data_IF_740758021389
#
_entry.id   IF_740758021389
#
_cell.length_a   1.000
_cell.length_b   1.000
_cell.length_c   1.000
_cell.angle_alpha   90.00
_cell.angle_beta   90.00
_cell.angle_gamma   90.00
#
_symmetry.space_group_name_H-M   'P 1'
#
loop_
_entity.id
_entity.type
_entity.pdbx_description
1 polymer ?
#
# COMPACT_ATOMS: atom_id res chain seq x y z
N UNK A 1 -16.35 -3.49 22.21
CA UNK A 1 -16.29 -3.52 20.51
C UNK A 1 -15.95 -5.05 20.61
N UNK A 2 -16.46 -5.57 19.33
CA UNK A 2 -16.03 -6.86 18.72
C UNK A 2 -14.78 -7.24 18.57
N UNK A 3 -13.94 -7.98 18.74
CA UNK A 3 -12.92 -8.24 18.22
C UNK A 3 -12.72 -9.36 17.14
N UNK A 4 -13.89 -10.38 16.90
CA UNK A 4 -14.22 -10.53 15.79
C UNK A 4 -14.64 -10.17 14.51
N UNK A 5 -15.03 -8.76 14.91
CA UNK A 5 -15.62 -8.17 13.54
C UNK A 5 -14.93 -8.12 12.64
N UNK A 6 -13.86 -8.42 12.07
CA UNK A 6 -12.95 -8.94 10.61
C UNK A 6 -13.32 -10.13 10.06
N UNK A 7 -14.05 -11.23 10.83
CA UNK A 7 -14.80 -12.50 10.55
C UNK A 7 -15.76 -12.17 9.26
N UNK A 8 -16.74 -11.38 9.05
CA UNK A 8 -17.55 -10.58 8.17
C UNK A 8 -17.15 -10.42 6.57
N UNK A 9 -15.51 -10.07 6.56
CA UNK A 9 -15.00 -9.84 5.22
C UNK A 9 -14.05 -11.50 4.91
N UNK A 10 -14.62 -12.46 5.40
CA UNK A 10 -13.57 -13.83 5.04
C UNK A 10 -13.46 -13.77 3.75
N UNK A 11 -14.47 -13.51 3.07
CA UNK A 11 -14.40 -14.40 1.83
C UNK A 11 -13.85 -13.03 1.15
N UNK A 12 -13.32 -11.97 1.47
CA UNK A 12 -12.62 -10.59 0.61
C UNK A 12 -11.52 -11.51 0.25
N UNK A 13 -10.99 -10.61 -0.91
CA UNK A 13 -9.72 -11.65 -1.76
C UNK A 13 -8.49 -11.09 -1.06
N UNK A 14 -8.42 -9.87 0.03
CA UNK A 14 -7.33 -9.35 0.66
C UNK A 14 -7.42 -9.64 2.35
N UNK A 15 -8.32 -10.17 2.21
CA UNK A 15 -8.74 -10.80 4.06
C UNK A 15 -7.40 -11.09 4.79
N UNK A 16 -6.84 -11.96 3.83
CA UNK A 16 -5.56 -12.65 4.70
C UNK A 16 -4.26 -11.34 4.67
N UNK A 17 -4.10 -11.19 3.21
CA UNK A 17 -3.35 -10.41 3.11
C UNK A 17 -3.45 -8.89 4.44
N UNK A 18 -4.88 -8.64 4.81
CA UNK A 18 -4.94 -7.57 5.99
C UNK A 18 -4.43 -7.93 7.00
N UNK A 19 -4.97 -9.13 7.44
CA UNK A 19 -4.57 -9.42 8.58
C UNK A 19 -2.81 -9.60 8.57
N UNK A 20 -2.03 -9.99 7.59
CA UNK A 20 -0.90 -9.84 7.80
C UNK A 20 -0.13 -8.46 7.66
N UNK A 21 -0.75 -7.74 7.09
CA UNK A 21 0.09 -6.17 7.01
C UNK A 21 -0.61 -6.04 8.28
N UNK A 22 -1.68 -5.56 8.89
CA UNK A 22 -1.58 -5.23 10.60
C UNK A 22 -1.06 -5.91 11.45
N UNK A 23 -0.36 -7.28 11.51
CA UNK A 23 0.05 -7.84 12.37
C UNK A 23 1.73 -7.26 12.22
N UNK A 24 2.22 -7.16 11.13
CA UNK A 24 3.81 -6.78 10.85
C UNK A 24 3.75 -5.65 10.72
N UNK A 25 3.26 -4.68 10.41
CA UNK A 25 3.27 -3.56 9.81
C UNK A 25 2.34 -2.09 10.41
N UNK A 26 1.54 -2.26 10.78
CA UNK A 26 0.08 -1.53 11.33
C UNK A 26 0.83 -1.46 13.03
N UNK A 27 0.27 -2.50 13.47
CA UNK A 27 0.43 -2.63 15.40
C UNK A 27 2.00 -2.73 15.61
N UNK A 28 2.93 -3.22 14.92
CA UNK A 28 4.05 -2.64 15.37
C UNK A 28 4.66 -1.78 15.09
N UNK A 29 4.08 -0.55 14.15
CA UNK A 29 4.35 0.97 13.92
C UNK A 29 4.50 1.70 15.38
N UNK A 30 3.67 1.69 15.84
CA UNK A 30 3.50 2.05 16.93
C UNK A 30 4.39 1.77 18.59
N UNK A 31 5.24 1.06 18.27
CA UNK A 31 6.34 1.03 18.98
C UNK A 31 7.40 1.52 18.87
N UNK A 32 8.10 2.97 19.91
CA UNK A 32 8.41 3.67 20.13
C UNK A 32 10.11 3.24 19.82
N UNK A 33 10.33 1.93 20.29
CA UNK A 33 11.79 1.08 19.99
C UNK A 33 12.11 0.94 18.72
N UNK A 34 10.91 0.76 17.65
CA UNK A 34 10.63 0.10 16.36
C UNK A 34 11.58 0.48 15.67
N UNK A 35 12.92 0.14 15.30
CA UNK A 35 13.65 0.42 14.39
C UNK A 35 12.89 0.93 12.88
N UNK A 36 13.19 1.91 12.77
CA UNK A 36 12.68 3.30 11.31
C UNK A 36 13.66 3.57 10.86
N UNK A 37 13.14 3.19 9.21
CA UNK A 37 14.19 3.89 7.94
C UNK A 37 14.14 5.09 7.68
N UNK A 38 14.86 6.20 6.80
CA UNK A 38 14.81 7.17 7.12
C UNK A 38 13.90 6.94 5.78
N UNK A 39 13.13 8.81 5.34
CA UNK A 39 12.05 8.62 4.11
C UNK A 39 12.87 8.35 2.81
N UNK A 40 14.41 9.02 2.70
CA UNK A 40 14.84 8.82 1.65
C UNK A 40 15.46 7.10 0.73
N UNK A 41 15.08 6.40 2.24
CA UNK A 41 15.05 5.01 2.20
C UNK A 41 13.95 4.54 0.86
N UNK A 42 13.23 4.98 1.14
CA UNK A 42 11.79 4.17 0.44
C UNK A 42 11.41 5.51 -1.33
N UNK A 43 12.30 6.20 -1.63
CA UNK A 43 12.02 7.10 -2.67
C UNK A 43 12.02 6.29 -3.70
N UNK A 44 13.22 5.71 -4.05
CA UNK A 44 13.33 4.82 -5.56
C UNK A 44 11.84 3.90 -5.45
N UNK A 45 11.64 3.85 -4.20
CA UNK A 45 10.22 2.13 -4.25
C UNK A 45 9.04 3.38 -4.71
N UNK A 46 8.67 3.82 -4.32
CA UNK A 46 7.90 5.23 -4.56
C UNK A 46 8.10 5.94 -6.28
N UNK A 47 9.11 6.03 -6.52
CA UNK A 47 9.35 6.17 -7.76
C UNK A 47 8.98 5.86 -8.95
N UNK A 48 9.01 3.77 -8.88
CA UNK A 48 8.48 2.90 -8.96
C UNK A 48 6.95 2.76 -9.76
N UNK A 49 6.31 3.05 -8.62
CA UNK A 49 4.86 3.00 -7.91
C UNK A 49 4.06 4.15 -8.95
N UNK A 50 4.74 5.32 -9.00
CA UNK A 50 4.09 6.29 -9.62
C UNK A 50 4.73 6.44 -11.42
N UNK A 51 5.83 5.46 -11.65
CA UNK A 51 6.25 5.35 -12.87
C UNK A 51 4.88 5.07 -13.80
N UNK A 52 4.01 4.00 -13.51
CA UNK A 52 2.88 3.46 -13.95
C UNK A 52 1.96 3.80 -13.40
N UNK A 53 1.34 5.06 -13.62
CA UNK A 53 -0.11 5.45 -13.25
C UNK A 53 -1.42 4.47 -13.13
N UNK A 54 -2.03 3.94 -12.57
CA UNK A 54 -3.55 3.22 -12.49
C UNK A 54 -4.60 3.50 -12.97
N UNK A 55 -5.02 4.46 -12.40
CA UNK A 55 -5.91 5.51 -11.50
C UNK A 55 -5.59 7.01 -12.28
N UNK A 56 -4.94 7.60 -12.83
CA UNK A 56 -4.79 9.42 -13.11
C UNK A 56 -5.32 9.79 -14.44
N UNK A 57 -5.89 11.16 -13.75
CA UNK A 57 -6.63 12.14 -14.72
C UNK A 57 -5.43 12.42 -16.06
N UNK A 58 -4.20 12.38 -15.92
CA UNK A 58 -2.72 12.48 -16.78
C UNK A 58 -2.38 10.93 -17.52
N UNK A 59 -3.57 9.79 -17.22
CA UNK A 59 -3.24 8.59 -17.98
C UNK A 59 -3.39 8.37 -19.92
N UNK A 60 -4.50 9.47 -20.00
CA UNK A 60 -5.03 9.91 -21.46
C UNK A 60 -3.66 10.94 -22.08
N UNK A 61 -3.39 11.90 -21.39
CA UNK A 61 -2.26 12.51 -22.08
C UNK A 61 -0.75 11.65 -22.14
N UNK A 62 -0.53 10.85 -21.24
CA UNK A 62 0.47 9.66 -21.38
C UNK A 62 0.55 8.62 -22.81
N UNK A 63 -0.93 8.36 -22.56
CA UNK A 63 -1.13 7.35 -23.72
C UNK A 63 -0.75 7.96 -25.16
N UNK A 64 -1.01 9.19 -25.38
CA UNK A 64 -1.09 10.27 -26.25
C UNK A 64 0.28 10.25 -26.81
N UNK A 65 1.22 11.02 -25.86
CA UNK A 65 2.81 10.90 -26.02
C UNK A 65 2.99 9.43 -26.86
N UNK A 66 2.93 8.33 -26.12
CA UNK A 66 3.80 6.46 -25.94
C UNK A 66 3.10 6.89 -27.91
N UNK A 67 2.22 7.28 -28.31
CA UNK A 67 1.87 7.10 -29.66
C UNK A 67 2.37 7.73 -30.83
N UNK A 68 3.01 8.65 -30.89
CA UNK A 68 3.66 9.49 -31.36
C UNK A 68 5.37 9.08 -31.19
#
# INVERSE_FOLDING_TARGET
MDRHLREQFGEHPQYEQTIEFCARYDAAAFDPAYATLPLSFFEPMLARVFAQPKNSIYKAAMERQASV
#
